data_IF_697259383548
#
_entry.id   IF_697259383548
#
_cell.length_a   1.000
_cell.length_b   1.000
_cell.length_c   1.000
_cell.angle_alpha   90.00
_cell.angle_beta   90.00
_cell.angle_gamma   90.00
#
_symmetry.space_group_name_H-M   'P 1'
#
loop_
_entity.id
_entity.type
_entity.pdbx_description
1 polymer ?
#
# COMPACT_ATOMS: atom_id res chain seq x y z
N UNK A 1 -17.97 11.07 37.92
CA UNK A 1 -17.97 12.08 36.84
C UNK A 1 -18.08 11.87 35.72
N UNK A 2 -18.94 12.66 35.47
CA UNK A 2 -19.57 12.64 34.07
C UNK A 2 -18.38 13.04 33.07
N UNK A 3 -17.79 12.18 32.10
CA UNK A 3 -16.89 11.71 30.91
C UNK A 3 -17.36 12.95 30.07
N UNK A 4 -17.01 14.07 29.31
CA UNK A 4 -17.97 14.41 28.67
C UNK A 4 -16.91 14.32 27.01
N UNK A 5 -17.88 13.06 26.13
CA UNK A 5 -17.41 13.00 24.92
C UNK A 5 -17.66 14.37 24.16
N UNK A 6 -16.67 14.90 23.38
CA UNK A 6 -16.93 15.51 22.10
C UNK A 6 -17.27 14.68 21.16
N UNK A 7 -18.25 14.86 20.01
CA UNK A 7 -18.44 14.49 18.78
C UNK A 7 -18.49 15.06 17.60
N UNK A 8 -17.82 15.23 17.05
CA UNK A 8 -17.11 15.59 15.25
C UNK A 8 -17.37 14.37 14.45
N UNK A 9 -19.38 14.69 14.17
CA UNK A 9 -19.98 13.94 12.98
C UNK A 9 -20.34 14.89 12.34
N UNK A 10 -20.11 15.99 11.39
CA UNK A 10 -20.14 16.70 10.51
C UNK A 10 -19.30 16.40 9.38
N UNK A 11 -18.24 15.79 9.28
CA UNK A 11 -16.98 16.26 8.81
C UNK A 11 -15.93 15.04 9.01
N UNK A 12 -15.46 14.30 7.27
CA UNK A 12 -14.66 13.09 7.64
C UNK A 12 -13.26 13.74 8.03
N UNK A 13 -12.98 12.97 9.05
CA UNK A 13 -11.72 13.28 9.72
C UNK A 13 -10.45 13.16 8.87
N UNK A 14 -10.59 12.38 7.84
CA UNK A 14 -9.34 12.05 6.56
C UNK A 14 -9.76 12.71 5.28
N UNK A 15 -10.58 13.57 4.96
CA UNK A 15 -10.65 13.95 3.86
C UNK A 15 -11.57 15.11 3.81
N UNK A 16 -12.18 15.90 5.02
CA UNK A 16 -12.80 17.17 4.85
C UNK A 16 -14.14 16.72 4.30
N UNK A 17 -14.74 15.46 4.04
CA UNK A 17 -15.95 15.85 3.06
C UNK A 17 -17.28 16.04 4.09
N UNK A 18 -17.90 17.41 3.72
CA UNK A 18 -18.88 17.46 4.40
C UNK A 18 -20.07 16.90 4.24
N UNK A 19 -20.19 15.46 3.34
CA UNK A 19 -21.41 14.81 2.84
C UNK A 19 -22.33 13.86 3.99
N UNK A 20 -23.25 14.21 4.81
CA UNK A 20 -23.09 13.88 5.96
C UNK A 20 -24.15 12.07 5.80
N UNK A 21 -24.72 12.39 4.34
CA UNK A 21 -25.05 11.12 3.38
C UNK A 21 -24.02 9.38 3.61
N UNK A 22 -23.22 9.85 3.33
CA UNK A 22 -22.29 8.37 3.57
C UNK A 22 -21.14 9.15 4.93
N UNK A 23 -21.19 9.63 5.94
CA UNK A 23 -20.56 9.78 7.33
C UNK A 23 -20.76 8.65 7.67
N UNK A 24 -19.83 7.76 8.34
CA UNK A 24 -19.75 6.74 8.89
C UNK A 24 -19.11 6.97 10.50
N UNK A 25 -19.89 6.90 11.48
CA UNK A 25 -19.17 6.81 12.74
C UNK A 25 -17.57 5.62 12.93
N UNK A 26 -16.91 5.63 13.69
CA UNK A 26 -15.66 5.15 13.43
C UNK A 26 -16.10 3.83 13.85
N UNK A 27 -17.21 3.83 15.02
CA UNK A 27 -17.33 2.32 15.80
C UNK A 27 -17.98 1.51 14.51
N UNK A 28 -18.19 2.00 13.05
CA UNK A 28 -18.59 1.33 11.73
C UNK A 28 -17.58 1.20 11.11
N UNK A 29 -16.39 1.92 10.92
CA UNK A 29 -15.82 1.40 10.19
C UNK A 29 -14.44 0.87 10.95
N UNK A 30 -14.42 1.06 12.02
CA UNK A 30 -12.92 0.29 12.59
C UNK A 30 -13.77 -1.16 13.59
N UNK A 31 -13.39 -2.36 12.13
CA UNK A 31 -13.68 -3.76 13.23
C UNK A 31 -12.44 -4.81 12.87
N UNK A 32 -13.09 -6.56 12.62
CA UNK A 32 -11.57 -7.23 12.70
C UNK A 32 -10.90 -7.00 11.30
N UNK A 33 -11.03 -6.01 10.87
CA UNK A 33 -10.44 -6.29 9.69
C UNK A 33 -9.77 -4.96 8.78
N UNK A 34 -10.11 -3.85 9.58
CA UNK A 34 -9.85 -2.27 9.82
C UNK A 34 -9.89 -2.12 11.20
N UNK A 35 -8.16 -1.75 11.68
CA UNK A 35 -7.94 -1.39 12.88
C UNK A 35 -7.95 -0.22 13.15
N UNK A 36 -7.85 0.99 14.33
CA UNK A 36 -7.20 2.19 14.44
C UNK A 36 -5.23 1.94 14.01
N UNK A 37 -4.67 1.12 14.41
CA UNK A 37 -3.25 0.73 14.25
C UNK A 37 -3.22 0.87 12.61
N UNK A 38 -4.05 0.29 11.96
CA UNK A 38 -4.24 0.28 9.97
C UNK A 38 -4.58 1.56 9.61
N UNK A 39 -5.46 2.28 9.87
CA UNK A 39 -5.46 3.47 9.94
C UNK A 39 -4.82 4.46 9.74
N UNK A 40 -3.56 4.60 10.98
CA UNK A 40 -2.95 5.47 11.40
C UNK A 40 -1.33 4.88 10.14
N UNK A 41 -1.00 3.51 10.32
CA UNK A 41 -0.06 3.09 9.50
C UNK A 41 -0.67 4.09 8.42
N UNK A 42 -1.61 3.35 7.76
CA UNK A 42 -1.85 4.25 6.07
C UNK A 42 -1.56 5.32 5.82
N UNK A 43 -2.16 6.25 6.86
CA UNK A 43 -2.83 7.76 6.52
C UNK A 43 -1.55 8.33 7.12
N UNK A 44 -0.96 8.26 8.69
CA UNK A 44 -0.39 8.96 9.41
C UNK A 44 -1.16 9.77 10.41
N UNK A 45 -2.54 9.66 9.96
CA UNK A 45 -3.97 10.23 10.45
C UNK A 45 -4.36 8.94 11.92
N UNK A 46 -4.54 9.91 13.10
CA UNK A 46 -5.16 9.30 14.55
C UNK A 46 -6.53 9.02 14.30
N UNK A 47 -7.44 8.04 14.68
CA UNK A 47 -9.06 8.51 14.37
C UNK A 47 -9.55 7.71 16.02
N UNK A 48 -8.92 8.34 16.76
CA UNK A 48 -9.15 7.42 18.34
C UNK A 48 -7.97 8.77 19.10
N UNK A 49 -9.26 9.06 19.81
CA UNK A 49 -8.21 10.18 20.99
C UNK A 49 -9.42 10.55 22.07
N UNK A 50 -8.66 10.59 23.49
CA UNK A 50 -9.55 10.90 24.36
C UNK A 50 -10.63 11.51 24.25
N UNK A 51 -11.87 11.35 24.40
CA UNK A 51 -13.22 12.25 25.20
C UNK A 51 -13.07 12.54 23.57
N UNK A 52 -12.55 12.34 22.29
CA UNK A 52 -13.48 12.51 20.98
C UNK A 52 -13.94 11.56 20.18
N UNK A 53 -15.14 11.79 19.31
CA UNK A 53 -15.36 10.63 18.41
C UNK A 53 -15.56 11.15 17.15
N UNK A 54 -15.22 10.76 16.13
CA UNK A 54 -14.92 11.11 14.64
C UNK A 54 -16.07 9.98 14.16
N UNK A 55 -16.08 10.83 12.67
CA UNK A 55 -16.66 10.34 11.37
C UNK A 55 -15.45 10.25 10.41
N UNK A 56 -15.82 9.49 9.46
CA UNK A 56 -15.07 8.89 8.66
C UNK A 56 -16.11 8.26 7.08
N UNK A 57 -15.94 9.43 5.78
CA UNK A 57 -16.68 8.67 4.95
C UNK A 57 -16.50 7.64 4.27
N UNK A 58 -17.66 6.84 3.47
CA UNK A 58 -17.16 5.28 3.03
C UNK A 58 -16.09 5.61 1.80
N UNK A 59 -16.15 6.50 1.30
CA UNK A 59 -14.73 6.36 0.16
C UNK A 59 -13.66 6.50 0.70
N UNK A 60 -13.24 6.93 2.01
CA UNK A 60 -12.06 6.82 2.87
C UNK A 60 -12.41 5.51 3.35
N UNK A 61 -13.59 5.27 3.75
CA UNK A 61 -13.54 3.68 4.35
C UNK A 61 -13.11 2.59 3.12
N UNK A 62 -13.33 2.82 2.37
CA UNK A 62 -13.20 1.76 0.82
C UNK A 62 -11.67 1.73 0.43
N UNK A 63 -11.19 2.97 0.74
CA UNK A 63 -9.57 3.14 0.35
C UNK A 63 -8.70 2.74 1.86
N UNK A 64 -9.30 2.77 2.75
CA UNK A 64 -8.35 2.01 3.87
C UNK A 64 -8.91 0.77 4.26
N UNK A 65 -9.94 0.02 3.65
CA UNK A 65 -10.11 -1.45 3.41
C UNK A 65 -9.26 -2.04 2.41
N UNK A 66 -8.78 -1.09 1.18
CA UNK A 66 -8.11 -1.32 0.10
C UNK A 66 -6.84 -1.47 0.58
N UNK A 67 -6.49 -0.57 1.08
CA UNK A 67 -4.81 -0.50 1.34
C UNK A 67 -4.53 -1.72 2.50
N UNK A 68 -5.26 -1.93 3.74
CA UNK A 68 -5.43 -2.94 4.64
C UNK A 68 -5.27 -4.37 3.98
N UNK A 69 -5.97 -4.81 3.12
CA UNK A 69 -5.84 -5.91 2.11
C UNK A 69 -4.78 -6.00 1.41
N UNK A 70 -4.20 -5.13 0.49
CA UNK A 70 -3.25 -4.97 -0.67
C UNK A 70 -1.81 -5.22 0.50
N UNK A 71 -1.87 -4.51 1.81
CA UNK A 71 -0.76 -4.30 2.92
C UNK A 71 -0.54 -5.98 3.62
N UNK A 72 -1.58 -6.68 3.64
CA UNK A 72 -1.40 -8.16 4.22
C UNK A 72 -0.94 -8.92 3.29
N UNK A 73 -1.24 -9.01 1.74
CA UNK A 73 -1.05 -9.32 1.23
C UNK A 73 0.82 -9.57 0.56
N UNK A 74 0.80 -8.42 0.67
CA UNK A 74 2.56 -8.10 0.64
C UNK A 74 3.80 -8.29 1.57
N UNK A 75 2.63 -8.26 3.44
CA UNK A 75 3.86 -8.81 4.25
C UNK A 75 3.63 -10.34 4.28
N UNK A 76 2.53 -10.97 3.54
CA UNK A 76 2.65 -12.58 3.65
C UNK A 76 3.68 -13.06 2.12
N UNK A 77 3.96 -12.13 1.37
CA UNK A 77 4.46 -12.13 0.07
C UNK A 77 5.96 -11.83 0.37
N UNK A 78 6.46 -11.10 1.59
CA UNK A 78 7.39 -10.50 1.74
C UNK A 78 8.11 -11.61 3.00
N UNK A 79 7.38 -12.25 3.55
CA UNK A 79 7.80 -13.81 4.75
C UNK A 79 7.88 -14.90 3.53
N UNK A 80 7.69 -14.92 2.61
CA UNK A 80 7.76 -16.32 1.50
C UNK A 80 9.15 -16.03 0.93
N UNK A 81 9.00 -14.66 0.01
CA UNK A 81 10.38 -14.19 -0.50
C UNK A 81 11.43 -14.54 0.37
N UNK A 82 11.47 -14.09 1.89
CA UNK A 82 12.96 -14.07 2.58
C UNK A 82 13.15 -15.86 2.67
N UNK A 83 11.86 -16.34 2.79
CA UNK A 83 12.08 -18.00 2.78
C UNK A 83 12.73 -18.82 1.77
N UNK A 84 12.40 -18.06 0.37
CA UNK A 84 12.80 -18.51 -0.60
C UNK A 84 14.31 -18.20 -1.15
N UNK A 85 14.62 -16.60 -0.95
CA UNK A 85 15.82 -16.38 -0.88
C UNK A 85 16.80 -16.02 -0.04
N UNK A 86 16.43 -16.85 1.12
CA UNK A 86 17.50 -16.54 2.20
C UNK A 86 18.78 -17.32 1.84
N UNK A 87 19.01 -17.95 0.84
CA UNK A 87 20.31 -18.79 0.71
C UNK A 87 21.51 -17.86 -0.29
N UNK A 88 20.48 -16.91 -1.25
CA UNK A 88 20.84 -16.10 -2.10
C UNK A 88 21.88 -15.32 -1.50
N UNK A 89 21.08 -14.54 -0.17
CA UNK A 89 22.27 -13.45 0.74
C UNK A 89 23.08 -13.87 1.28
N UNK A 90 23.23 -15.45 2.02
CA UNK A 90 24.21 -15.66 1.96
C UNK A 90 25.53 -16.23 1.04
N UNK A 91 25.15 -16.21 0.23
CA UNK A 91 26.35 -16.42 -1.18
C UNK A 91 26.71 -15.40 -1.72
N UNK A 92 25.91 -13.78 -1.08
CA UNK A 92 26.77 -12.72 -2.10
C UNK A 92 28.04 -12.38 -1.19
N UNK A 93 28.12 -12.78 -0.67
CA UNK A 93 29.63 -12.11 0.97
C UNK A 93 30.94 -12.41 -0.23
N UNK A 94 31.03 -13.24 -1.14
CA UNK A 94 32.24 -13.68 -2.14
C UNK A 94 32.31 -12.98 -3.66
N UNK A 95 31.11 -12.24 -4.25
CA UNK A 95 31.20 -11.44 -5.59
C UNK A 95 31.37 -10.51 -5.55
N UNK A 96 32.20 -9.45 -5.69
CA UNK A 96 32.20 -8.42 -6.53
C UNK A 96 31.15 -7.94 -7.77
N UNK A 97 29.80 -7.83 -7.14
CA UNK A 97 28.76 -7.19 -8.29
C UNK A 97 28.99 -5.92 -8.78
N UNK A 98 29.20 -5.77 -10.21
CA UNK A 98 29.01 -3.89 -10.57
C UNK A 98 28.11 -3.49 -11.18
N UNK A 99 27.44 -2.06 -10.12
CA UNK A 99 26.21 -1.35 -10.74
C UNK A 99 26.01 -1.07 -11.91
N UNK A 100 24.92 -1.96 -12.49
CA UNK A 100 24.14 -2.24 -13.90
C UNK A 100 23.59 -0.44 -14.02
N UNK A 101 23.46 0.15 -14.67
CA UNK A 101 22.91 1.29 -15.28
C UNK A 101 21.41 1.30 -15.70
N UNK A 102 20.66 2.04 -15.00
CA UNK A 102 19.44 1.73 -15.39
C UNK A 102 18.59 3.32 -16.17
N UNK A 103 17.60 2.82 -16.88
CA UNK A 103 17.49 4.16 -17.96
C UNK A 103 15.93 3.87 -17.69
N UNK A 104 15.18 5.45 -18.02
CA UNK A 104 13.76 5.83 -17.45
C UNK A 104 12.85 5.77 -18.23
N UNK A 105 11.40 4.99 -18.45
CA UNK A 105 10.10 5.25 -18.41
C UNK A 105 9.66 5.73 -18.02
N UNK A 106 8.47 6.45 -18.68
CA UNK A 106 7.28 7.61 -17.92
C UNK A 106 5.75 6.48 -18.02
N UNK A 107 4.62 6.25 -17.24
CA UNK A 107 3.64 5.66 -17.31
C UNK A 107 2.79 6.76 -17.04
N UNK A 108 1.75 7.10 -17.69
CA UNK A 108 0.57 8.28 -17.12
C UNK A 108 -0.43 7.11 -16.50
N UNK A 109 -1.31 7.74 -15.39
CA UNK A 109 -2.18 7.09 -15.05
C UNK A 109 -3.27 8.03 -14.62
N UNK A 110 -4.52 7.99 -14.89
CA UNK A 110 -5.50 8.88 -14.56
C UNK A 110 -6.22 8.16 -13.69
N UNK A 111 -6.82 8.95 -12.55
CA UNK A 111 -7.56 9.05 -11.83
C UNK A 111 -8.76 10.05 -11.33
N UNK A 112 -9.92 9.43 -11.29
CA UNK A 112 -11.38 10.65 -11.71
C UNK A 112 -11.44 11.50 -10.63
N UNK A 113 -10.49 12.49 -10.65
CA UNK A 113 -10.31 13.62 -9.91
C UNK A 113 -8.71 14.45 -10.54
N UNK A 114 -8.83 15.03 -11.93
CA UNK A 114 -8.44 16.34 -12.27
C UNK A 114 -6.85 16.40 -12.39
N UNK A 115 -6.30 15.01 -11.57
CA UNK A 115 -4.73 15.03 -11.42
C UNK A 115 -3.90 14.34 -12.47
N UNK A 116 -3.54 14.44 -12.89
CA UNK A 116 -2.55 13.81 -13.44
C UNK A 116 -1.31 13.54 -12.77
N UNK A 117 -1.08 12.30 -12.37
CA UNK A 117 0.25 12.16 -11.82
C UNK A 117 0.96 11.03 -13.10
N UNK A 118 2.71 11.70 -13.02
CA UNK A 118 2.97 11.00 -13.67
C UNK A 118 3.81 9.48 -12.87
N UNK A 119 4.08 8.29 -12.88
CA UNK A 119 4.65 7.76 -12.14
C UNK A 119 5.81 6.98 -12.81
N UNK A 120 7.42 7.49 -12.75
CA UNK A 120 8.45 6.92 -13.27
C UNK A 120 9.07 6.17 -12.89
N UNK A 121 8.99 4.42 -13.62
CA UNK A 121 10.03 3.14 -13.51
C UNK A 121 11.65 3.56 -14.22
N UNK A 122 12.15 2.64 -13.13
CA UNK A 122 13.45 3.11 -13.81
C UNK A 122 13.49 1.27 -14.30
N UNK A 123 13.03 0.73 -15.83
CA UNK A 123 13.53 -0.31 -15.86
C UNK A 123 14.68 -0.87 -15.97
N UNK A 124 15.24 -2.21 -15.15
CA UNK A 124 16.19 -2.70 -15.52
C UNK A 124 16.66 -2.82 -17.12
N UNK A 125 17.96 -2.45 -17.33
CA UNK A 125 18.46 -2.74 -18.80
C UNK A 125 18.23 -4.25 -19.11
N UNK A 126 17.86 -4.47 -20.53
CA UNK A 126 17.22 -5.29 -20.93
C UNK A 126 18.48 -6.43 -20.52
N UNK A 127 19.31 -6.82 -20.67
CA UNK A 127 20.44 -7.86 -19.95
C UNK A 127 20.12 -8.42 -18.76
N UNK A 128 19.29 -7.53 -17.74
CA UNK A 128 18.47 -8.51 -16.41
C UNK A 128 17.58 -9.21 -17.09
N UNK A 129 16.58 -8.70 -17.33
CA UNK A 129 15.92 -10.37 -17.47
C UNK A 129 15.97 -11.38 -18.55
N UNK A 130 17.35 -11.22 -19.49
CA UNK A 130 18.16 -12.49 -19.92
C UNK A 130 18.64 -13.24 -18.89
N UNK A 131 19.65 -12.80 -17.86
CA UNK A 131 20.09 -13.20 -17.35
C UNK A 131 19.60 -13.93 -15.87
N UNK A 132 18.38 -12.85 -15.87
CA UNK A 132 17.56 -13.39 -14.58
C UNK A 132 16.49 -15.15 -14.74
N UNK A 133 16.28 -14.75 -16.52
CA UNK A 133 15.66 -15.88 -16.82
C UNK A 133 16.49 -17.28 -17.41
N UNK A 134 17.21 -17.13 -17.64
CA UNK A 134 18.40 -18.49 -17.28
C UNK A 134 18.93 -18.85 -16.22
N UNK A 135 19.10 -18.10 -15.06
CA UNK A 135 19.09 -18.45 -13.70
C UNK A 135 18.51 -18.54 -13.19
N UNK A 136 17.26 -18.27 -13.67
CA UNK A 136 15.69 -19.07 -12.81
C UNK A 136 14.88 -20.48 -13.58
N UNK A 137 15.25 -20.31 -14.60
CA UNK A 137 14.95 -21.37 -15.44
C UNK A 137 13.56 -21.21 -15.52
N UNK A 138 13.40 -20.27 -15.95
CA UNK A 138 11.51 -19.79 -16.58
C UNK A 138 11.45 -19.47 -17.90
N UNK A 139 11.69 -20.51 -18.56
CA UNK A 139 11.76 -20.73 -20.22
C UNK A 139 10.42 -20.64 -20.11
N UNK A 140 9.68 -21.49 -19.33
CA UNK A 140 8.54 -22.16 -20.12
C UNK A 140 6.97 -20.52 -19.67
N UNK A 141 7.32 -19.69 -19.53
CA UNK A 141 6.25 -18.14 -19.42
C UNK A 141 6.57 -18.05 -20.69
N UNK A 142 7.26 -18.10 -22.04
CA UNK A 142 6.66 -17.36 -23.03
C UNK A 142 6.87 -18.33 -23.98
N UNK A 143 5.08 -18.50 -24.00
CA UNK A 143 4.51 -19.08 -25.38
C UNK A 143 3.74 -18.02 -25.64
N UNK A 144 3.88 -17.37 -26.59
CA UNK A 144 2.11 -15.99 -26.64
C UNK A 144 1.38 -17.26 -27.79
N UNK A 145 -0.30 -17.26 -26.99
CA UNK A 145 -1.06 -17.69 -27.83
C UNK A 145 -0.94 -16.41 -29.34
#
# INVERSE_FOLDING_TARGET
>A
MASFVRVIDKICRLCLSENEAILLPTSQVIDSTLTVDDIERCTGVRVEEEHVSYVICEPCHNKLQKFTTYRYFCLRNDERFRELFSALCASERDSEAKPTSATFEHSYFRMDDDSEYVITYAKPSDDGYEEAIEAFGLEELLQPE
#
